data_IF_892214231529
#
_entry.id   IF_892214231529
#
_cell.length_a   1.000
_cell.length_b   1.000
_cell.length_c   1.000
_cell.angle_alpha   90.00
_cell.angle_beta   90.00
_cell.angle_gamma   90.00
#
_symmetry.space_group_name_H-M   'P 1'
#
loop_
_entity.id
_entity.type
_entity.pdbx_description
1 polymer ?
#
# COMPACT_ATOMS: atom_id res chain seq x y z
N UNK A 1 21.71 59.31 22.56
CA UNK A 1 22.65 59.02 21.21
C UNK A 1 22.57 57.21 22.09
N UNK A 2 21.63 56.69 21.57
CA UNK A 2 21.39 54.89 21.73
C UNK A 2 21.20 54.42 20.41
N UNK A 3 22.72 53.89 20.03
CA UNK A 3 22.92 52.82 18.99
C UNK A 3 22.02 51.54 19.30
N UNK A 4 21.46 51.58 17.95
CA UNK A 4 20.52 50.46 17.56
C UNK A 4 21.10 49.87 16.85
N UNK A 5 22.00 48.56 17.26
CA UNK A 5 22.79 47.53 16.33
C UNK A 5 21.85 46.49 15.90
N UNK A 6 21.38 46.52 14.90
CA UNK A 6 20.60 45.67 14.05
C UNK A 6 21.67 44.32 13.56
N UNK A 7 21.71 43.18 14.46
CA UNK A 7 21.78 41.97 14.02
C UNK A 7 21.01 41.07 13.00
N UNK A 8 21.70 41.94 11.43
CA UNK A 8 21.03 41.10 10.66
C UNK A 8 21.52 39.32 10.72
N UNK A 9 20.40 38.40 10.43
CA UNK A 9 20.34 37.39 9.94
C UNK A 9 21.34 37.44 8.91
N UNK A 10 22.25 36.48 8.68
CA UNK A 10 22.52 35.68 7.42
C UNK A 10 22.07 35.45 6.56
N UNK A 11 22.40 35.10 5.10
CA UNK A 11 21.86 34.18 4.19
C UNK A 11 21.93 32.77 4.87
N UNK A 12 23.13 32.47 5.46
CA UNK A 12 24.12 31.34 5.49
C UNK A 12 23.49 30.57 6.55
N UNK A 13 23.04 31.48 8.05
CA UNK A 13 22.19 30.94 8.89
C UNK A 13 20.79 31.15 8.63
N UNK A 14 20.20 30.94 7.50
CA UNK A 14 18.74 30.91 7.21
C UNK A 14 18.71 29.61 6.11
N UNK A 15 19.97 29.36 5.71
CA UNK A 15 19.62 28.04 4.68
C UNK A 15 20.50 26.81 5.55
N UNK A 16 21.11 27.30 6.86
CA UNK A 16 21.74 25.90 7.83
C UNK A 16 20.68 25.72 8.32
N UNK A 17 19.55 26.45 8.58
CA UNK A 17 18.01 26.05 9.59
C UNK A 17 17.08 25.63 8.65
N UNK A 18 17.66 25.64 7.49
CA UNK A 18 16.52 24.64 6.35
C UNK A 18 16.66 23.79 6.50
N UNK A 19 17.89 23.45 5.79
CA UNK A 19 18.61 22.30 5.89
C UNK A 19 18.19 21.48 7.35
N UNK A 20 18.63 22.26 8.41
CA UNK A 20 18.34 20.89 9.77
C UNK A 20 17.21 21.10 9.41
N UNK A 21 15.49 21.48 9.39
CA UNK A 21 14.64 21.36 9.19
C UNK A 21 14.43 19.44 8.37
N UNK A 22 14.88 20.13 7.40
CA UNK A 22 14.85 19.07 6.35
C UNK A 22 15.08 17.82 6.55
N UNK A 23 16.09 17.96 7.50
CA UNK A 23 16.91 16.55 7.73
C UNK A 23 16.17 15.70 9.06
N UNK A 24 15.54 16.94 9.81
CA UNK A 24 14.83 16.35 10.95
C UNK A 24 13.27 15.58 10.07
N UNK A 25 12.95 16.15 8.97
CA UNK A 25 11.45 15.57 8.21
C UNK A 25 11.57 14.27 7.72
N UNK A 26 12.86 13.74 7.15
CA UNK A 26 13.24 13.10 6.37
C UNK A 26 12.82 11.34 6.64
N UNK A 27 13.35 11.41 8.09
CA UNK A 27 13.06 9.85 8.86
C UNK A 27 11.70 9.53 8.84
N UNK A 28 10.65 10.44 9.05
CA UNK A 28 8.98 10.45 9.31
C UNK A 28 8.51 9.85 7.55
N UNK A 29 8.84 10.07 6.65
CA UNK A 29 8.86 9.56 5.61
C UNK A 29 9.24 8.49 4.80
N UNK A 30 9.97 8.06 5.51
CA UNK A 30 11.03 6.75 5.13
C UNK A 30 10.12 5.71 6.16
N UNK A 31 9.47 5.83 6.78
CA UNK A 31 8.80 4.68 7.75
C UNK A 31 7.64 3.88 7.34
N UNK A 32 7.31 2.61 7.07
CA UNK A 32 6.29 2.44 6.53
C UNK A 32 5.26 2.44 7.30
N UNK A 33 5.71 2.67 8.69
CA UNK A 33 4.71 3.10 9.92
C UNK A 33 4.52 4.13 9.83
N UNK A 34 4.82 5.15 8.76
CA UNK A 34 3.86 6.54 9.00
C UNK A 34 2.44 6.64 7.92
N UNK A 35 3.38 6.11 6.78
CA UNK A 35 2.32 5.94 5.69
C UNK A 35 1.24 4.80 6.39
N UNK A 36 1.34 4.36 6.75
CA UNK A 36 -0.06 3.05 7.24
C UNK A 36 -0.61 3.99 8.21
N UNK A 37 -0.35 4.67 9.36
CA UNK A 37 -0.87 5.52 10.15
C UNK A 37 -1.94 6.44 9.41
N UNK A 38 -1.65 6.71 8.67
CA UNK A 38 -2.78 7.21 7.03
C UNK A 38 -4.04 6.76 6.93
N UNK A 39 -3.88 5.21 7.30
CA UNK A 39 -5.13 4.15 6.84
C UNK A 39 -5.97 4.40 8.12
N UNK A 40 -6.17 5.43 9.28
CA UNK A 40 -7.05 5.69 10.37
C UNK A 40 -7.37 4.28 10.90
N UNK A 41 -7.94 4.22 11.92
CA UNK A 41 -7.98 3.38 13.26
C UNK A 41 -9.40 2.23 12.32
N UNK A 42 -10.21 2.53 11.33
CA UNK A 42 -10.64 1.67 10.92
C UNK A 42 -10.41 1.28 9.38
N UNK A 43 -9.82 0.33 9.00
CA UNK A 43 -10.05 0.15 7.62
C UNK A 43 -10.31 -0.60 6.49
N UNK A 44 -10.48 -0.36 5.62
CA UNK A 44 -12.03 -0.80 4.74
C UNK A 44 -11.04 -0.94 3.69
N UNK A 45 -10.87 -2.30 2.57
CA UNK A 45 -10.83 -2.95 1.30
C UNK A 45 -12.60 -3.24 0.67
N UNK A 46 -12.16 -2.07 -0.72
CA UNK A 46 -13.34 -2.94 -1.80
C UNK A 46 -12.69 -2.61 -3.22
N UNK A 47 -13.20 -3.75 -3.77
CA UNK A 47 -12.67 -4.58 -4.81
C UNK A 47 -13.68 -4.84 -5.81
N UNK A 48 -13.79 -5.22 -6.88
CA UNK A 48 -14.43 -5.87 -7.93
C UNK A 48 -13.38 -6.10 -9.06
N UNK A 49 -13.73 -7.52 -9.30
CA UNK A 49 -12.67 -8.38 -10.35
C UNK A 49 -13.93 -8.38 -11.80
N UNK A 50 -13.28 -7.91 -12.72
CA UNK A 50 -13.89 -8.33 -14.04
C UNK A 50 -14.04 -9.65 -14.52
N UNK A 51 -12.76 -10.14 -13.93
CA UNK A 51 -12.59 -11.96 -14.39
C UNK A 51 -13.59 -12.52 -14.09
N UNK A 52 -14.00 -12.77 -12.63
CA UNK A 52 -14.85 -13.27 -11.85
C UNK A 52 -16.51 -12.58 -11.28
N UNK A 53 -16.71 -11.48 -11.95
CA UNK A 53 -17.90 -11.19 -11.86
C UNK A 53 -18.21 -10.32 -10.27
N UNK A 54 -17.27 -10.84 -9.18
CA UNK A 54 -17.25 -10.71 -8.15
C UNK A 54 -16.74 -9.55 -7.15
N UNK A 55 -17.50 -8.94 -6.31
CA UNK A 55 -17.22 -7.98 -5.29
C UNK A 55 -17.11 -8.17 -4.13
N UNK A 56 -16.00 -7.19 -3.37
CA UNK A 56 -15.82 -7.56 -2.23
C UNK A 56 -15.59 -6.06 -1.47
N UNK A 57 -16.13 -5.15 -0.02
CA UNK A 57 -16.32 -4.67 0.40
C UNK A 57 -16.37 -5.06 2.16
N UNK A 58 -15.50 -4.62 2.61
CA UNK A 58 -14.85 -5.68 4.06
C UNK A 58 -14.52 -4.48 4.51
N UNK A 59 -14.45 -4.55 5.71
CA UNK A 59 -13.68 -4.46 6.96
C UNK A 59 -12.63 -5.30 7.54
N UNK A 60 -11.16 -4.94 7.54
CA UNK A 60 -10.36 -5.89 8.14
C UNK A 60 -9.43 -5.47 8.86
N UNK A 61 -9.67 -4.29 9.88
CA UNK A 61 -9.08 -3.66 10.63
C UNK A 61 -9.59 -2.52 11.50
N UNK A 62 -9.67 -3.02 12.79
CA UNK A 62 -10.34 -1.86 13.73
C UNK A 62 -9.26 -1.56 14.92
N UNK A 63 -8.71 -0.93 15.39
CA UNK A 63 -8.33 0.18 16.29
C UNK A 63 -6.78 -1.15 16.75
N UNK A 64 -6.25 -1.67 16.22
CA UNK A 64 -5.02 -1.90 16.08
C UNK A 64 -5.05 -3.67 16.05
N UNK A 65 -6.47 -4.43 15.59
CA UNK A 65 -6.62 -5.46 14.92
C UNK A 65 -7.19 -6.09 14.11
N UNK A 66 -6.67 -7.46 13.59
CA UNK A 66 -7.32 -7.48 11.88
C UNK A 66 -8.58 -8.40 12.68
N UNK A 67 -9.20 -8.41 11.47
CA UNK A 67 -10.16 -9.38 11.39
C UNK A 67 -9.90 -10.38 10.70
N UNK A 68 -9.55 -11.65 11.35
CA UNK A 68 -8.94 -12.44 10.64
C UNK A 68 -10.23 -13.44 9.18
N UNK A 69 -11.44 -13.26 9.91
CA UNK A 69 -12.26 -13.95 8.83
C UNK A 69 -12.56 -12.56 7.63
N UNK A 70 -12.27 -11.59 7.24
CA UNK A 70 -12.04 -10.67 6.91
C UNK A 70 -10.83 -10.48 5.71
N UNK A 71 -9.41 -10.62 6.49
CA UNK A 71 -8.29 -11.32 5.33
C UNK A 71 -8.78 -12.31 4.90
N UNK A 72 -9.69 -13.50 5.43
CA UNK A 72 -9.50 -14.67 4.57
C UNK A 72 -10.10 -14.58 3.80
N UNK A 73 -11.47 -13.87 3.36
CA UNK A 73 -12.27 -12.87 2.81
C UNK A 73 -11.52 -12.71 1.06
N UNK A 74 -10.71 -11.61 2.11
CA UNK A 74 -10.00 -10.75 0.80
C UNK A 74 -9.08 -11.91 0.31
N UNK A 75 -8.42 -12.32 1.12
CA UNK A 75 -7.66 -13.54 0.22
C UNK A 75 -8.29 -14.92 -0.89
N UNK A 76 -9.29 -14.76 -0.27
CA UNK A 76 -10.16 -15.76 -1.43
C UNK A 76 -10.33 -15.21 -2.49
N UNK A 77 -11.05 -13.51 -2.51
CA UNK A 77 -10.96 -12.94 -3.53
C UNK A 77 -10.17 -12.30 -4.23
N UNK A 78 -8.91 -12.85 -3.76
CA UNK A 78 -7.38 -11.94 -4.93
C UNK A 78 -7.16 -13.74 -4.84
N UNK A 79 -7.67 -14.80 -4.85
CA UNK A 79 -7.10 -16.18 -5.37
C UNK A 79 -6.66 -16.09 -7.11
N UNK A 80 -6.15 -17.23 -7.17
CA UNK A 80 -5.81 -17.14 -8.75
C UNK A 80 -6.79 -17.42 -9.56
N UNK A 81 -7.78 -16.72 -10.43
CA UNK A 81 -8.96 -17.10 -10.69
C UNK A 81 -9.33 -17.97 -11.78
N UNK A 82 -7.95 -18.49 -12.46
CA UNK A 82 -7.42 -19.39 -12.95
C UNK A 82 -7.44 -20.90 -12.89
N UNK A 83 -7.22 -20.71 -11.33
CA UNK A 83 -7.17 -22.41 -10.72
C UNK A 83 -8.06 -22.13 -9.80
N UNK A 84 -8.44 -20.96 -9.26
CA UNK A 84 -8.90 -21.13 -7.89
C UNK A 84 -8.23 -21.87 -6.24
N UNK A 85 -6.51 -21.80 -6.79
CA UNK A 85 -6.52 -21.56 -5.58
C UNK A 85 -5.74 -20.46 -5.00
N UNK A 86 -5.92 -20.52 -3.90
CA UNK A 86 -6.32 -19.17 -2.51
C UNK A 86 -4.67 -19.52 -2.49
N UNK A 87 -4.44 -18.37 -1.72
CA UNK A 87 -2.99 -18.17 -0.72
C UNK A 87 -3.48 -16.91 0.06
N UNK A 88 -2.74 -17.14 1.48
CA UNK A 88 -2.59 -15.97 2.18
C UNK A 88 -2.02 -14.44 1.55
N UNK A 89 -3.10 -13.32 1.03
CA UNK A 89 -2.14 -12.19 0.61
C UNK A 89 -1.40 -11.63 2.05
N UNK A 90 -0.06 -11.12 1.84
CA UNK A 90 0.01 -10.21 2.67
C UNK A 90 -0.23 -9.09 3.41
N UNK A 91 -0.20 -9.25 4.60
CA UNK A 91 -1.29 -8.06 4.61
C UNK A 91 -0.54 -6.34 4.94
N UNK A 92 0.63 -6.35 4.78
CA UNK A 92 1.69 -5.03 4.31
C UNK A 92 0.58 -4.75 2.73
N UNK A 93 0.31 -5.67 2.14
CA UNK A 93 -0.18 -5.36 0.27
C UNK A 93 -1.54 -5.00 0.58
N UNK A 94 -2.71 -5.41 1.50
CA UNK A 94 -3.96 -5.24 2.27
C UNK A 94 -3.82 -3.62 2.69
N UNK A 95 -2.69 -3.31 3.74
CA UNK A 95 -2.57 -2.16 3.90
C UNK A 95 -2.13 -0.93 3.12
N UNK A 96 -1.28 -1.09 2.47
CA UNK A 96 -0.91 -0.12 1.22
C UNK A 96 -1.70 0.23 0.15
N UNK A 97 -2.92 -0.29 0.07
CA UNK A 97 -3.98 -0.72 -0.78
C UNK A 97 -4.95 0.42 -0.11
N UNK A 98 -5.43 -0.11 0.87
CA UNK A 98 -6.18 0.94 2.10
C UNK A 98 -5.61 2.30 2.38
N UNK A 99 -4.49 1.94 2.65
CA UNK A 99 -4.18 3.92 2.58
C UNK A 99 -3.68 4.65 1.53
N UNK A 100 -3.43 3.58 0.59
CA UNK A 100 -3.62 4.32 -0.83
C UNK A 100 -5.08 5.22 -1.30
N UNK A 101 -6.16 4.19 -0.33
CA UNK A 101 -7.37 4.61 -0.97
C UNK A 101 -7.44 6.30 0.04
N UNK A 102 -7.40 5.80 1.53
CA UNK A 102 -7.28 7.06 1.93
C UNK A 102 -6.57 8.19 1.62
N UNK A 103 -5.56 7.69 1.34
CA UNK A 103 -4.58 9.59 0.83
C UNK A 103 -5.01 9.98 -0.50
N UNK A 104 -5.71 9.15 -1.05
CA UNK A 104 -6.44 9.79 -2.44
C UNK A 104 -7.84 10.85 -2.41
N UNK A 105 -8.20 10.39 -1.27
CA UNK A 105 -9.54 10.47 -0.34
C UNK A 105 -10.87 10.32 -1.46
N UNK A 106 -10.71 8.76 -2.35
CA UNK A 106 -11.33 8.01 -3.02
C UNK A 106 -12.17 6.84 -2.36
N UNK A 107 -13.58 7.10 -3.07
CA UNK A 107 -14.61 5.98 -2.85
C UNK A 107 -14.80 4.64 -3.64
N UNK A 108 -14.22 4.98 -4.78
CA UNK A 108 -14.46 3.89 -6.13
C UNK A 108 -13.61 2.50 -5.61
N UNK A 109 -13.89 1.44 -5.70
CA UNK A 109 -13.67 0.00 -5.53
C UNK A 109 -12.08 -0.20 -6.93
N UNK A 110 -11.43 -0.29 -5.98
CA UNK A 110 -10.29 -1.00 -6.68
C UNK A 110 -10.55 -2.10 -7.68
N UNK A 111 -10.37 -1.72 -9.19
CA UNK A 111 -10.98 -2.99 -10.06
C UNK A 111 -9.07 -3.77 -10.45
N UNK A 112 -9.34 -5.36 -9.22
CA UNK A 112 -8.74 -6.56 -9.43
C UNK A 112 -7.97 -7.38 -10.58
N UNK A 113 -7.18 -6.65 -11.08
CA UNK A 113 -6.93 -7.55 -12.54
C UNK A 113 -6.06 -8.61 -12.09
N UNK A 114 -5.48 -8.84 -11.27
CA UNK A 114 -4.53 -9.92 -10.88
C UNK A 114 -4.49 -9.72 -9.22
N UNK A 115 -4.72 -11.14 -8.26
CA UNK A 115 -4.23 -10.96 -6.81
C UNK A 115 -3.28 -12.01 -6.62
N UNK A 116 -3.40 -13.09 -6.37
CA UNK A 116 -2.53 -14.58 -6.21
C UNK A 116 -2.30 -14.88 -7.54
N UNK A 117 -0.74 -15.72 -7.90
CA UNK A 117 -0.91 -16.04 -9.15
C UNK A 117 -0.58 -17.22 -8.43
N UNK A 118 -0.78 -18.78 -8.84
CA UNK A 118 -0.26 -19.92 -8.52
C UNK A 118 1.27 -20.01 -9.71
N UNK A 119 1.80 -21.14 -9.12
CA UNK A 119 3.12 -21.04 -10.03
C UNK A 119 2.98 -22.23 -11.50
N UNK A 120 1.19 -22.94 -11.90
CA UNK A 120 1.11 -23.20 -12.73
C UNK A 120 0.62 -22.16 -13.92
N UNK A 121 -0.11 -20.85 -13.18
CA UNK A 121 -0.48 -19.53 -13.78
C UNK A 121 0.66 -18.98 -14.46
N UNK A 122 1.83 -18.74 -13.35
CA UNK A 122 2.88 -18.38 -13.77
C UNK A 122 3.93 -18.59 -14.62
N UNK A 123 3.59 -20.41 -14.65
CA UNK A 123 4.78 -20.95 -15.96
C UNK A 123 3.95 -21.07 -16.80
N UNK A 124 2.57 -21.17 -17.51
CA UNK A 124 1.81 -20.65 -18.39
C UNK A 124 2.12 -19.00 -18.83
N UNK A 125 1.90 -18.38 -18.37
CA UNK A 125 2.24 -16.60 -18.62
C UNK A 125 3.51 -16.65 -19.14
N UNK A 126 4.14 -17.45 -18.61
CA UNK A 126 5.60 -16.86 -19.05
C UNK A 126 6.27 -17.54 -20.30
N UNK A 127 5.38 -19.02 -20.32
CA UNK A 127 5.41 -19.37 -22.06
C UNK A 127 4.79 -18.41 -23.07
N UNK A 128 4.28 -17.63 -22.77
CA UNK A 128 3.51 -16.60 -23.83
C UNK A 128 4.31 -15.42 -23.51
N UNK A 129 4.79 -14.98 -22.49
CA UNK A 129 5.33 -13.68 -22.94
C UNK A 129 6.77 -13.69 -21.52
N UNK A 130 7.80 -12.56 -22.16
CA UNK A 130 8.95 -12.55 -21.69
C UNK A 130 8.87 -11.49 -20.85
N UNK A 131 7.97 -10.44 -20.29
CA UNK A 131 8.00 -9.70 -19.21
C UNK A 131 7.46 -10.79 -17.98
N UNK A 132 6.93 -11.93 -17.95
CA UNK A 132 6.51 -12.72 -16.53
C UNK A 132 7.75 -12.75 -15.90
N UNK A 133 8.20 -12.36 -14.36
CA UNK A 133 8.98 -12.55 -13.89
C UNK A 133 9.05 -14.17 -13.42
N UNK A 134 10.06 -15.01 -13.33
CA UNK A 134 10.46 -16.09 -12.47
C UNK A 134 9.69 -16.02 -11.14
N UNK A 135 10.08 -15.15 -10.53
CA UNK A 135 9.77 -15.25 -8.95
C UNK A 135 9.34 -14.04 -8.91
N UNK A 136 7.97 -14.07 -9.18
CA UNK A 136 6.74 -12.91 -9.63
C UNK A 136 6.27 -12.76 -7.75
N UNK A 137 6.18 -11.36 -7.48
CA UNK A 137 5.54 -11.48 -6.04
C UNK A 137 4.05 -12.16 -5.78
N UNK A 138 3.66 -11.72 -6.75
CA UNK A 138 2.34 -12.42 -7.09
C UNK A 138 1.76 -13.93 -6.62
N UNK A 139 3.41 -14.72 -6.70
CA UNK A 139 3.17 -16.15 -6.57
C UNK A 139 3.59 -16.08 -4.65
N UNK A 140 3.60 -15.05 -4.11
CA UNK A 140 3.83 -14.65 -2.67
C UNK A 140 2.71 -14.28 -2.03
N UNK A 141 1.84 -13.87 -2.84
CA UNK A 141 0.41 -12.93 -2.57
C UNK A 141 1.11 -11.25 -2.13
N UNK A 142 2.36 -10.86 -2.48
CA UNK A 142 2.68 -9.65 -1.88
C UNK A 142 2.44 -8.57 -3.31
N UNK A 143 1.58 -8.86 -4.01
CA UNK A 143 1.14 -7.79 -5.44
C UNK A 143 -0.34 -8.19 -5.76
N UNK A 144 -0.74 -7.29 -5.73
CA UNK A 144 -2.30 -6.86 -6.39
C UNK A 144 -2.16 -5.88 -7.88
#
# INVERSE_FOLDING_TARGET
>A
MTDYSSSGITRRALLGAFAASAVVAAPTYSNAAGFLRGAGDIRRLRMTSPRTGESIDTIYWIEGDYIRDAVREISLFMRDWRTNDVHNIDLRTIDIMAAAHNLLDVNEPYMLLSGYRSPKTNAMLRSRSRGVARNSLHLQGEAA
#
